data_IF_367940909375
#
_entry.id   IF_367940909375
#
_cell.length_a   1.000
_cell.length_b   1.000
_cell.length_c   1.000
_cell.angle_alpha   90.00
_cell.angle_beta   90.00
_cell.angle_gamma   90.00
#
_symmetry.space_group_name_H-M   'P 1'
#
loop_
_entity.id
_entity.type
_entity.pdbx_description
1 polymer ?
#
# COMPACT_ATOMS: atom_id res chain seq x y z
N UNK A 1 -23.07 40.27 -35.59
CA UNK A 1 -24.04 40.03 -34.43
C UNK A 1 -23.60 38.32 -34.09
N UNK A 2 -23.14 37.35 -34.48
CA UNK A 2 -23.00 36.38 -34.08
C UNK A 2 -21.63 35.75 -33.11
N UNK A 3 -21.01 36.80 -33.21
CA UNK A 3 -19.64 36.60 -32.69
C UNK A 3 -19.87 37.29 -30.87
N UNK A 4 -20.30 38.73 -30.89
CA UNK A 4 -20.94 39.40 -29.46
C UNK A 4 -21.72 38.31 -28.43
N UNK A 5 -22.28 37.45 -29.54
CA UNK A 5 -23.33 36.59 -28.43
C UNK A 5 -22.84 35.55 -27.49
N UNK A 6 -21.34 35.35 -28.35
CA UNK A 6 -20.90 33.98 -27.72
C UNK A 6 -19.87 34.21 -26.80
N UNK A 7 -19.30 35.66 -27.22
CA UNK A 7 -18.67 36.28 -25.53
C UNK A 7 -19.16 36.41 -24.68
N UNK A 8 -20.36 37.28 -24.80
CA UNK A 8 -21.24 37.43 -23.59
C UNK A 8 -21.89 36.22 -23.12
N UNK A 9 -22.18 34.92 -23.36
CA UNK A 9 -22.77 33.48 -22.84
C UNK A 9 -20.90 32.78 -22.30
N UNK A 10 -19.95 33.35 -22.60
CA UNK A 10 -18.85 32.83 -21.69
C UNK A 10 -18.41 34.16 -20.53
N UNK A 11 -19.00 35.13 -20.66
CA UNK A 11 -18.60 35.93 -19.75
C UNK A 11 -19.43 35.65 -18.32
N UNK A 12 -20.95 34.98 -18.66
CA UNK A 12 -21.70 35.00 -17.58
C UNK A 12 -21.82 33.51 -17.13
N UNK A 13 -21.15 32.62 -17.95
CA UNK A 13 -20.94 31.34 -16.99
C UNK A 13 -19.69 31.26 -15.82
N UNK A 14 -19.13 32.28 -16.45
CA UNK A 14 -17.64 32.72 -14.86
C UNK A 14 -18.48 33.65 -13.88
N UNK A 15 -19.27 34.51 -14.36
CA UNK A 15 -19.78 34.91 -12.71
C UNK A 15 -20.76 34.33 -11.39
N UNK A 16 -20.85 32.99 -12.06
CA UNK A 16 -21.32 31.95 -11.10
C UNK A 16 -20.60 30.90 -10.46
N UNK A 17 -19.11 31.46 -10.11
CA UNK A 17 -18.53 30.99 -9.10
C UNK A 17 -19.28 31.10 -7.49
N UNK A 18 -19.87 30.77 -7.18
CA UNK A 18 -20.50 31.48 -5.92
C UNK A 18 -19.80 31.40 -4.68
N UNK A 19 -19.65 32.36 -4.10
CA UNK A 19 -18.97 32.34 -2.75
C UNK A 19 -18.12 31.00 -2.26
N UNK A 20 -16.80 30.64 -2.34
CA UNK A 20 -16.67 29.70 -1.64
C UNK A 20 -16.76 29.84 -0.07
N UNK A 21 -17.51 28.86 0.66
CA UNK A 21 -18.08 29.16 1.81
C UNK A 21 -16.46 28.82 2.78
N UNK A 22 -16.59 29.94 2.93
CA UNK A 22 -15.32 30.45 4.13
C UNK A 22 -15.35 29.05 5.29
N UNK A 23 -14.91 27.93 5.64
CA UNK A 23 -14.87 27.18 6.85
C UNK A 23 -15.96 26.19 6.59
N UNK A 24 -15.64 25.58 6.22
CA UNK A 24 -15.83 24.22 6.42
C UNK A 24 -14.33 23.28 7.05
N UNK A 25 -14.07 22.44 8.23
CA UNK A 25 -13.01 22.05 8.56
C UNK A 25 -12.65 20.92 7.08
N UNK A 26 -11.75 21.51 5.75
CA UNK A 26 -11.27 20.85 4.90
C UNK A 26 -10.08 19.75 5.70
N UNK A 27 -9.97 19.71 6.91
CA UNK A 27 -8.55 18.29 7.32
C UNK A 27 -9.74 16.99 6.69
N UNK A 28 -9.19 15.76 5.99
CA UNK A 28 -9.46 14.73 5.97
C UNK A 28 -9.74 13.95 7.51
N UNK A 29 -10.64 13.72 7.30
CA UNK A 29 -10.96 12.79 9.02
C UNK A 29 -10.47 11.21 9.16
N UNK A 30 -10.56 11.03 10.69
CA UNK A 30 -9.33 10.01 10.51
C UNK A 30 -10.11 8.75 9.92
N UNK A 31 -11.55 8.58 10.15
CA UNK A 31 -11.99 7.05 10.07
C UNK A 31 -13.19 7.00 8.59
N UNK A 32 -13.01 8.57 7.98
CA UNK A 32 -13.78 8.51 6.53
C UNK A 32 -13.36 9.06 5.44
N UNK A 33 -11.98 9.92 5.93
CA UNK A 33 -10.96 10.56 5.13
C UNK A 33 -11.96 11.78 4.51
N UNK A 34 -11.83 11.97 2.63
CA UNK A 34 -12.59 12.68 2.51
C UNK A 34 -13.21 12.70 1.68
N UNK A 35 -14.60 11.40 1.79
CA UNK A 35 -15.69 11.11 1.51
C UNK A 35 -16.96 12.09 1.86
N UNK A 36 -17.11 12.82 3.23
CA UNK A 36 -17.81 13.55 3.65
C UNK A 36 -17.71 14.89 2.80
N UNK A 37 -16.38 15.40 2.44
CA UNK A 37 -16.51 16.60 1.71
C UNK A 37 -17.21 17.10 -0.12
N UNK A 38 -18.03 17.75 -0.31
CA UNK A 38 -18.43 17.48 -1.88
C UNK A 38 -17.79 18.90 -2.69
N UNK A 39 -18.13 18.37 -3.45
CA UNK A 39 -17.57 19.83 -5.20
C UNK A 39 -15.97 20.16 -4.97
N UNK A 40 -15.94 21.30 -5.21
CA UNK A 40 -14.04 21.76 -5.32
C UNK A 40 -13.05 21.17 -3.90
N UNK A 41 -13.95 21.79 -3.27
CA UNK A 41 -13.58 21.35 -1.43
C UNK A 41 -13.21 19.88 -1.62
N UNK A 42 -13.53 18.74 -2.13
CA UNK A 42 -12.86 17.42 -2.15
C UNK A 42 -11.35 17.38 -2.83
N UNK A 43 -11.18 18.20 -3.75
CA UNK A 43 -9.70 17.93 -4.41
C UNK A 43 -8.93 18.74 -3.11
N UNK A 44 -9.04 19.58 -2.89
CA UNK A 44 -8.43 20.28 -1.61
C UNK A 44 -7.91 19.17 -0.25
N UNK A 45 -9.05 18.49 -0.10
CA UNK A 45 -9.16 17.45 1.32
C UNK A 45 -7.84 16.68 0.44
N UNK A 46 -7.88 16.13 -0.29
CA UNK A 46 -7.69 15.04 -1.11
C UNK A 46 -5.89 15.31 -0.82
N UNK A 47 -5.35 16.52 -1.55
CA UNK A 47 -4.42 16.98 -1.69
C UNK A 47 -3.49 17.51 0.04
N UNK A 48 -4.26 17.79 0.68
CA UNK A 48 -3.80 17.34 2.08
C UNK A 48 -3.89 15.89 2.61
N UNK A 49 -4.61 15.06 2.42
CA UNK A 49 -4.37 13.72 2.66
C UNK A 49 -2.78 12.91 2.07
N UNK A 50 -2.58 13.84 0.87
CA UNK A 50 -1.30 13.01 0.09
C UNK A 50 -0.11 13.59 0.63
N UNK A 51 -0.65 15.37 1.13
CA UNK A 51 0.79 16.10 1.63
C UNK A 51 1.05 14.96 3.48
N UNK A 52 -0.18 14.44 3.98
CA UNK A 52 0.20 13.63 5.41
C UNK A 52 0.70 12.39 4.73
N UNK A 53 0.30 11.85 3.79
CA UNK A 53 1.10 10.61 3.63
C UNK A 53 2.28 10.61 2.94
N UNK A 54 2.73 11.36 2.18
CA UNK A 54 4.07 11.95 1.48
C UNK A 54 5.16 12.19 3.05
N UNK A 55 4.47 12.94 3.85
CA UNK A 55 4.68 13.35 5.43
C UNK A 55 5.34 11.87 5.94
N UNK A 56 4.00 10.75 6.46
CA UNK A 56 4.52 9.39 6.46
C UNK A 56 5.45 8.90 6.14
N UNK A 57 5.36 9.04 4.70
CA UNK A 57 6.18 8.19 4.07
C UNK A 57 7.95 8.62 3.87
N UNK A 58 8.11 9.96 3.62
CA UNK A 58 9.62 10.48 3.87
C UNK A 58 9.72 11.00 5.16
N UNK A 59 8.95 10.45 6.97
CA UNK A 59 9.51 10.04 7.38
C UNK A 59 10.29 8.57 8.43
N UNK A 60 11.55 9.07 7.67
CA UNK A 60 12.61 8.00 7.78
C UNK A 60 12.40 6.65 9.22
N UNK A 61 12.07 5.98 9.14
CA UNK A 61 11.36 5.09 10.39
C UNK A 61 12.87 4.52 10.46
N UNK A 62 13.45 4.22 11.65
CA UNK A 62 14.69 3.61 11.95
C UNK A 62 13.97 2.25 12.02
N UNK A 63 14.88 1.15 11.56
CA UNK A 63 14.63 -0.03 11.41
C UNK A 63 15.48 -0.97 12.06
N UNK A 64 15.18 -1.96 13.67
CA UNK A 64 15.72 -2.37 14.54
C UNK A 64 15.15 -3.68 14.30
N UNK A 65 16.75 -4.67 14.31
CA UNK A 65 15.96 -6.23 14.15
C UNK A 65 16.11 -6.51 16.12
N UNK A 66 14.81 -6.69 16.37
CA UNK A 66 14.93 -7.34 18.14
C UNK A 66 14.96 -8.55 18.31
N UNK A 67 14.97 -9.54 17.07
CA UNK A 67 14.96 -11.06 17.17
C UNK A 67 14.85 -11.61 15.69
N UNK A 68 15.55 -12.50 15.46
CA UNK A 68 15.25 -13.60 14.80
C UNK A 68 15.52 -14.93 14.84
N UNK A 69 14.24 -15.74 15.06
CA UNK A 69 14.01 -17.35 14.84
C UNK A 69 13.67 -17.78 13.96
N UNK A 70 14.44 -18.94 13.84
CA UNK A 70 13.87 -19.53 12.58
C UNK A 70 13.44 -21.06 13.02
N UNK A 71 12.29 -21.14 12.64
CA UNK A 71 11.18 -22.39 12.75
C UNK A 71 11.26 -22.91 11.33
N UNK A 72 12.13 -24.12 11.20
CA UNK A 72 12.12 -24.94 9.85
C UNK A 72 12.14 -24.18 8.80
N UNK A 73 11.45 -24.04 8.02
CA UNK A 73 11.06 -23.35 6.41
C UNK A 73 11.31 -21.63 6.34
N UNK A 74 10.24 -21.37 7.87
CA UNK A 74 10.05 -19.80 8.30
C UNK A 74 11.03 -19.30 9.19
N UNK A 75 11.58 -17.91 8.97
CA UNK A 75 11.90 -16.61 9.39
C UNK A 75 11.06 -16.11 10.43
N UNK A 76 11.09 -16.21 11.54
CA UNK A 76 10.19 -15.20 12.23
C UNK A 76 11.32 -14.15 12.72
N UNK A 77 10.82 -12.98 12.58
CA UNK A 77 11.19 -11.61 12.68
C UNK A 77 10.62 -10.58 13.59
N UNK A 78 11.54 -10.47 14.61
CA UNK A 78 10.36 -9.13 15.16
C UNK A 78 11.12 -7.81 15.42
N UNK A 79 10.75 -6.94 14.30
CA UNK A 79 11.35 -5.57 13.81
C UNK A 79 10.52 -4.44 14.84
N UNK A 80 11.69 -3.13 15.24
CA UNK A 80 11.04 -2.07 15.80
C UNK A 80 11.45 -1.05 15.15
N UNK A 81 9.99 -0.27 14.39
CA UNK A 81 10.15 0.68 13.62
C UNK A 81 9.88 1.95 14.32
N UNK A 82 11.27 3.21 14.35
CA UNK A 82 11.01 4.19 15.57
C UNK A 82 10.82 5.04 14.62
N UNK A 83 9.52 6.61 14.39
CA UNK A 83 10.15 7.22 13.45
C UNK A 83 10.68 8.69 14.90
N UNK A 84 10.54 8.36 16.24
CA UNK A 84 11.27 9.05 16.69
C UNK A 84 11.56 8.49 18.05
N UNK A 85 12.27 8.60 19.35
CA UNK A 85 12.37 8.56 20.51
C UNK A 85 11.22 7.77 20.97
N UNK A 86 10.24 8.48 21.34
CA UNK A 86 9.45 8.48 22.10
C UNK A 86 8.23 7.32 21.31
N UNK A 87 7.90 7.45 19.84
CA UNK A 87 6.76 6.92 18.85
C UNK A 87 7.93 5.90 18.07
N UNK A 88 7.75 4.67 18.81
CA UNK A 88 8.09 3.20 18.32
C UNK A 88 7.17 2.05 17.50
N UNK A 89 6.66 1.45 17.29
CA UNK A 89 6.35 0.11 17.05
C UNK A 89 6.66 -1.09 16.78
N UNK A 90 6.56 -2.10 17.19
CA UNK A 90 7.05 -3.62 17.04
C UNK A 90 6.07 -4.23 16.08
N UNK A 91 6.56 -5.25 14.66
CA UNK A 91 6.35 -5.60 14.18
C UNK A 91 6.80 -7.13 14.14
N UNK A 92 5.64 -8.44 13.63
CA UNK A 92 6.33 -9.26 13.81
C UNK A 92 6.24 -9.98 12.89
N UNK A 93 7.21 -10.32 11.39
CA UNK A 93 6.67 -10.87 10.39
C UNK A 93 7.46 -12.27 10.48
N UNK A 94 6.60 -13.19 9.70
CA UNK A 94 6.82 -14.34 9.08
C UNK A 94 7.55 -14.63 7.55
N UNK A 95 8.66 -14.90 7.23
CA UNK A 95 9.69 -14.53 6.07
C UNK A 95 9.86 -16.51 5.75
N UNK A 96 9.56 -16.85 4.31
CA UNK A 96 9.51 -18.20 3.75
C UNK A 96 10.59 -17.88 3.67
N UNK A 97 11.52 -18.41 4.25
CA UNK A 97 13.09 -18.36 3.58
C UNK A 97 14.26 -20.02 3.86
N UNK A 98 13.59 -21.21 2.97
CA UNK A 98 13.96 -22.34 3.38
C UNK A 98 15.44 -22.84 3.07
N UNK A 99 16.11 -23.42 3.58
CA UNK A 99 17.68 -24.09 3.23
C UNK A 99 17.79 -24.78 2.11
N UNK A 100 19.01 -24.75 1.31
CA UNK A 100 19.45 -25.41 0.54
C UNK A 100 18.89 -26.86 0.51
N UNK A 101 19.36 -27.38 1.87
CA UNK A 101 18.84 -28.76 2.36
C UNK A 101 17.08 -28.92 2.13
N UNK A 102 16.56 -27.99 2.83
CA UNK A 102 14.91 -28.27 2.60
C UNK A 102 14.31 -28.04 1.13
N UNK A 103 15.14 -27.31 0.29
CA UNK A 103 14.44 -27.48 -1.11
C UNK A 103 15.37 -28.60 -1.54
N UNK A 104 16.29 -28.73 -1.60
CA UNK A 104 16.91 -30.06 -2.01
C UNK A 104 16.15 -31.16 -1.76
N UNK A 105 15.55 -31.89 -0.18
CA UNK A 105 14.86 -32.58 0.06
C UNK A 105 13.17 -32.40 -1.10
N UNK A 106 12.90 -31.40 -1.10
CA UNK A 106 11.34 -31.91 -1.54
C UNK A 106 11.46 -31.86 -2.79
N UNK A 107 12.64 -31.26 -4.13
CA UNK A 107 12.66 -31.43 -5.11
C UNK A 107 13.40 -32.91 -5.56
N UNK A 108 13.84 -33.37 -4.58
CA UNK A 108 14.18 -35.01 -4.86
C UNK A 108 13.24 -36.15 -4.45
N UNK A 109 12.13 -35.34 -3.62
CA UNK A 109 11.13 -35.82 -3.35
C UNK A 109 10.07 -36.29 -4.39
N UNK A 110 10.12 -34.52 -5.16
CA UNK A 110 9.03 -34.69 -6.47
C UNK A 110 9.36 -35.41 -7.46
N UNK A 111 11.15 -35.61 -7.87
CA UNK A 111 11.94 -36.24 -9.14
C UNK A 111 11.48 -37.83 -8.88
N UNK A 112 11.58 -38.05 -7.34
CA UNK A 112 12.13 -39.96 -7.16
C UNK A 112 10.20 -40.08 -7.74
N UNK A 113 9.64 -39.20 -7.19
CA UNK A 113 8.15 -40.06 -7.87
C UNK A 113 7.51 -39.54 -8.82
N UNK A 114 8.03 -38.73 -9.63
CA UNK A 114 7.64 -38.33 -10.81
C UNK A 114 9.00 -39.95 -12.00
N UNK A 115 9.43 -40.36 -11.35
CA UNK A 115 10.22 -41.81 -12.00
C UNK A 115 9.63 -42.93 -11.84
N UNK A 116 9.00 -42.75 -10.47
CA UNK A 116 8.24 -44.49 -10.11
C UNK A 116 7.26 -43.91 -10.89
N UNK A 117 6.41 -42.88 -11.43
CA UNK A 117 4.84 -43.01 -11.78
C UNK A 117 5.61 -43.24 -13.11
N UNK A 118 6.23 -42.55 -14.00
CA UNK A 118 7.09 -42.71 -15.31
C UNK A 118 7.28 -44.36 -15.95
N UNK A 119 7.53 -44.80 -14.95
CA UNK A 119 8.50 -46.35 -14.76
C UNK A 119 7.37 -47.36 -15.13
N UNK A 120 6.24 -46.98 -13.80
CA UNK A 120 5.36 -47.72 -14.07
C UNK A 120 4.35 -48.08 -15.24
N UNK A 121 3.90 -46.64 -15.81
CA UNK A 121 3.33 -46.55 -17.05
C UNK A 121 4.02 -47.07 -17.92
N UNK A 122 5.09 -46.85 -17.87
CA UNK A 122 6.28 -47.13 -19.01
C UNK A 122 6.58 -48.89 -19.34
N UNK A 123 6.21 -49.32 -18.38
CA UNK A 123 6.44 -50.92 -17.96
C UNK A 123 5.14 -51.61 -18.61
N UNK A 124 3.69 -50.69 -18.33
CA UNK A 124 2.16 -51.00 -18.66
C UNK A 124 1.98 -50.78 -20.25
N UNK A 125 3.04 -50.35 -20.73
CA UNK A 125 2.11 -50.21 -22.20
C UNK A 125 3.67 -50.79 -22.86
#
# INVERSE_FOLDING_TARGET
MKRFLSILFLICNCSTFGSVPTQTNLNPSHDTGCFGVKGSSWFLCLEKLQARWEKIESSKASVTILSKVREGEYLRLKKRFCWSEFFCRDFEEVIYSPTFFQRLKATLSTVLISVCIGFLIGISF
#
